data_IF_470342523979
#
_entry.id   IF_470342523979
#
_cell.length_a   1.000
_cell.length_b   1.000
_cell.length_c   1.000
_cell.angle_alpha   90.00
_cell.angle_beta   90.00
_cell.angle_gamma   90.00
#
_symmetry.space_group_name_H-M   'P 1'
#
loop_
_entity.id
_entity.type
_entity.pdbx_description
1 polymer ?
#
# COMPACT_ATOMS: atom_id res chain seq x y z
N UNK A 1 5.43 11.19 23.27
CA UNK A 1 6.49 10.79 22.87
C UNK A 1 6.18 9.35 23.78
N UNK A 2 6.43 9.31 24.86
CA UNK A 2 6.51 8.41 26.37
C UNK A 2 4.94 7.12 25.91
N UNK A 3 4.18 7.65 26.01
CA UNK A 3 2.46 6.93 25.62
C UNK A 3 3.16 6.08 24.28
N UNK A 4 3.36 6.65 22.91
CA UNK A 4 3.59 5.96 21.99
C UNK A 4 4.68 5.18 21.89
N UNK A 5 5.77 5.04 22.77
CA UNK A 5 6.79 4.14 23.34
C UNK A 5 6.30 2.85 24.05
N UNK A 6 5.26 3.52 24.83
CA UNK A 6 4.34 2.44 25.69
C UNK A 6 4.11 1.34 24.97
N UNK A 7 2.50 2.46 24.30
CA UNK A 7 1.80 1.65 23.23
C UNK A 7 2.89 0.59 22.15
N UNK A 8 3.55 1.25 21.85
CA UNK A 8 4.48 0.17 20.68
C UNK A 8 5.04 -0.86 21.61
N UNK A 9 5.55 -0.83 22.87
CA UNK A 9 5.86 -1.71 23.62
C UNK A 9 5.03 -2.31 24.20
N UNK A 10 3.87 -2.51 24.65
CA UNK A 10 3.08 -3.31 25.09
C UNK A 10 1.96 -3.71 24.02
N UNK A 11 1.91 -3.29 23.07
CA UNK A 11 1.16 -4.00 22.24
C UNK A 11 1.85 -4.63 21.44
N UNK A 12 1.51 -5.83 21.56
CA UNK A 12 2.15 -7.07 19.96
C UNK A 12 1.91 -7.48 19.07
N UNK A 13 2.88 -6.15 18.74
CA UNK A 13 3.12 -5.82 17.03
C UNK A 13 3.58 -7.02 16.67
N UNK A 14 2.66 -8.23 16.34
CA UNK A 14 2.57 -9.20 15.43
C UNK A 14 2.74 -8.50 13.89
N UNK A 15 3.72 -8.36 13.65
CA UNK A 15 4.15 -8.51 11.80
C UNK A 15 2.87 -9.68 11.68
N UNK A 16 2.16 -9.27 10.66
CA UNK A 16 1.46 -10.09 10.35
C UNK A 16 2.13 -10.27 8.93
N UNK A 17 1.42 -11.31 8.15
CA UNK A 17 2.36 -11.91 6.76
C UNK A 17 1.73 -10.49 5.79
N UNK A 18 0.84 -9.99 5.95
CA UNK A 18 1.00 -8.37 5.05
C UNK A 18 1.86 -7.26 5.33
N UNK A 19 2.66 -7.36 6.35
CA UNK A 19 3.64 -6.65 6.69
C UNK A 19 5.32 -6.74 6.14
N UNK A 20 5.29 -8.16 6.05
CA UNK A 20 6.58 -9.28 5.50
C UNK A 20 6.23 -8.59 3.65
N UNK A 21 4.93 -8.45 3.31
CA UNK A 21 5.08 -7.99 1.74
C UNK A 21 5.43 -6.47 1.46
N UNK A 22 4.44 -5.86 2.55
CA UNK A 22 5.05 -4.40 2.24
C UNK A 22 6.67 -3.86 2.65
N UNK A 23 6.89 -5.05 3.31
CA UNK A 23 8.63 -4.81 3.21
C UNK A 23 9.32 -4.78 2.41
N UNK A 24 9.47 -6.11 1.76
CA UNK A 24 9.99 -6.64 0.40
C UNK A 24 9.77 -5.96 -0.87
N UNK A 25 8.70 -4.89 -0.90
CA UNK A 25 7.80 -4.43 -1.80
C UNK A 25 8.60 -2.93 -1.74
N UNK A 26 8.76 -2.40 -0.44
CA UNK A 26 10.18 -1.19 0.11
C UNK A 26 11.39 -1.57 -0.72
N UNK A 27 11.63 -2.60 -0.69
CA UNK A 27 13.01 -3.43 -0.81
C UNK A 27 13.11 -3.18 -2.32
N UNK A 28 12.09 -3.61 -2.97
CA UNK A 28 12.22 -3.73 -4.42
C UNK A 28 12.43 -2.27 -4.89
N UNK A 29 11.78 -1.05 -4.31
CA UNK A 29 11.58 0.13 -4.36
C UNK A 29 12.45 0.70 -4.49
N UNK A 30 13.37 0.54 -3.14
CA UNK A 30 14.76 0.83 -2.83
C UNK A 30 15.55 0.29 -4.05
N UNK A 31 15.68 -0.61 -4.64
CA UNK A 31 16.43 -1.31 -5.87
C UNK A 31 16.39 -0.78 -6.98
N UNK A 32 14.24 -0.35 -7.34
CA UNK A 32 14.15 0.21 -8.72
C UNK A 32 14.71 1.66 -8.98
N UNK A 33 15.08 2.54 -7.28
CA UNK A 33 15.81 3.87 -7.30
C UNK A 33 16.81 3.77 -8.55
N UNK A 34 17.29 2.89 -8.51
CA UNK A 34 19.22 2.70 -9.48
C UNK A 34 19.09 2.67 -10.99
N UNK A 35 17.67 1.64 -11.13
CA UNK A 35 17.28 1.00 -12.72
C UNK A 35 16.67 2.46 -13.94
N UNK A 36 15.36 2.99 -13.40
CA UNK A 36 15.05 3.90 -13.94
C UNK A 36 14.01 4.80 -12.91
N UNK A 37 13.46 5.75 -13.18
CA UNK A 37 12.39 6.74 -12.78
C UNK A 37 11.26 6.16 -13.08
N UNK A 38 11.30 5.28 -14.81
CA UNK A 38 10.05 5.04 -15.23
C UNK A 38 9.55 3.46 -13.67
N UNK A 39 10.54 2.56 -13.88
CA UNK A 39 10.18 1.47 -13.09
C UNK A 39 9.75 1.68 -11.20
N UNK A 40 10.33 2.69 -11.18
CA UNK A 40 10.33 3.29 -9.60
C UNK A 40 8.83 3.74 -9.57
N UNK A 41 8.02 4.30 -10.15
CA UNK A 41 6.65 5.19 -10.41
C UNK A 41 6.04 3.85 -10.18
N UNK A 42 6.45 2.89 -11.53
CA UNK A 42 4.78 1.37 -11.08
C UNK A 42 5.02 0.86 -10.18
N UNK A 43 6.74 0.49 -9.86
CA UNK A 43 6.60 0.09 -8.13
C UNK A 43 6.05 0.81 -6.54
N UNK A 44 6.24 2.12 -6.91
CA UNK A 44 5.28 2.72 -6.11
C UNK A 44 4.01 2.28 -6.43
N UNK A 45 3.53 2.87 -7.64
CA UNK A 45 1.93 2.41 -7.60
C UNK A 45 1.89 0.98 -7.49
N UNK A 46 2.11 0.35 -7.71
CA UNK A 46 1.75 -1.40 -6.92
C UNK A 46 2.10 -1.03 -5.77
N UNK A 47 3.04 -0.85 -5.18
CA UNK A 47 2.81 -0.66 -3.62
C UNK A 47 1.84 -0.09 -2.95
N UNK A 48 1.38 1.15 -3.61
CA UNK A 48 0.65 1.90 -2.71
C UNK A 48 -0.68 0.96 -3.06
N UNK A 49 -1.51 0.69 -4.92
CA UNK A 49 -2.41 -0.30 -4.48
C UNK A 49 -2.37 -1.58 -3.74
N UNK A 50 -1.41 -2.00 -3.15
CA UNK A 50 -1.89 -3.69 -2.56
C UNK A 50 -1.96 -3.04 -1.25
N UNK A 51 -1.34 -1.85 -1.05
CA UNK A 51 -1.30 -1.16 0.35
C UNK A 51 -2.85 -0.72 0.60
N UNK A 52 -3.58 0.20 -0.47
CA UNK A 52 -4.81 0.32 -0.64
C UNK A 52 -5.70 -0.67 0.23
N UNK A 53 -5.33 -2.18 -0.82
CA UNK A 53 -6.55 -3.28 -0.24
C UNK A 53 -6.34 -3.89 0.47
N UNK A 54 -4.82 -3.58 1.76
CA UNK A 54 -4.33 -4.12 2.84
C UNK A 54 -3.83 -5.52 2.42
N UNK A 55 -3.67 -5.70 1.10
CA UNK A 55 -2.76 -7.29 0.71
C UNK A 55 -1.32 -6.47 1.17
N UNK A 56 -0.85 -5.42 0.90
CA UNK A 56 0.56 -4.91 1.74
C UNK A 56 0.46 -4.44 3.20
N UNK A 57 1.01 -4.15 4.26
CA UNK A 57 1.33 -3.16 5.38
C UNK A 57 2.59 -2.43 5.83
N UNK A 58 2.66 -1.17 5.32
CA UNK A 58 3.53 -0.54 5.38
C UNK A 58 3.64 0.11 6.64
N UNK A 59 2.72 0.65 7.48
CA UNK A 59 3.11 0.82 8.82
C UNK A 59 2.34 -0.22 9.76
N UNK A 60 2.62 -0.09 10.76
CA UNK A 60 1.68 -1.05 12.10
C UNK A 60 -0.22 -0.36 11.70
N UNK A 61 -1.00 -1.33 11.54
CA UNK A 61 -2.42 -1.26 11.13
C UNK A 61 -2.86 -1.24 11.80
N UNK A 62 -3.26 0.10 12.37
CA UNK A 62 -3.92 0.97 13.53
C UNK A 62 -5.47 0.92 13.05
N UNK A 63 -6.20 0.97 12.04
CA UNK A 63 -7.13 1.44 11.28
C UNK A 63 -7.37 0.85 9.93
N UNK A 64 -8.32 0.17 10.23
CA UNK A 64 -8.57 -0.56 8.80
C UNK A 64 -10.15 -0.68 8.50
N UNK A 65 -10.81 -0.03 7.78
CA UNK A 65 -11.82 0.20 7.24
C UNK A 65 -12.47 -1.11 6.28
N UNK A 66 -13.68 -1.84 6.65
CA UNK A 66 -14.32 -3.46 6.22
C UNK A 66 -15.44 -2.81 5.34
N UNK A 67 -14.98 -3.19 4.10
CA UNK A 67 -16.46 -2.87 3.15
C UNK A 67 -17.24 -4.24 2.91
N UNK A 68 -18.44 -4.63 3.04
CA UNK A 68 -18.34 -6.11 2.87
C UNK A 68 -19.12 -6.88 3.83
N UNK A 69 -19.91 -8.16 3.28
CA UNK A 69 -21.18 -9.23 3.86
C UNK A 69 -20.05 -9.95 4.33
N UNK A 70 -19.56 -10.39 5.48
CA UNK A 70 -19.11 -11.39 6.12
C UNK A 70 -20.17 -12.57 7.17
N UNK A 71 -20.20 -14.02 6.26
CA UNK A 71 -20.88 -14.63 6.51
C UNK A 71 -19.52 -15.60 6.90
N UNK A 72 -19.74 -16.01 8.51
CA UNK A 72 -18.90 -17.23 8.45
C UNK A 72 -17.43 -17.36 8.03
N UNK A 73 -16.51 -16.29 8.27
CA UNK A 73 -15.35 -15.94 7.79
C UNK A 73 -15.03 -16.20 5.81
N UNK A 74 -15.82 -16.13 5.39
CA UNK A 74 -16.20 -16.32 4.05
C UNK A 74 -16.80 -15.36 3.63
N UNK A 75 -16.08 -14.40 3.30
CA UNK A 75 -16.72 -12.91 2.83
C UNK A 75 -15.98 -12.09 1.81
N UNK A 76 -16.50 -11.39 1.11
CA UNK A 76 -15.55 -10.50 -0.09
C UNK A 76 -15.75 -8.97 0.75
N UNK A 77 -15.25 -9.32 1.95
CA UNK A 77 -14.96 -8.22 2.35
C UNK A 77 -13.80 -7.41 1.90
N UNK A 78 -13.97 -5.74 1.45
CA UNK A 78 -13.01 -5.13 0.77
C UNK A 78 -12.36 -4.72 2.05
N UNK A 79 -10.83 -4.49 2.03
CA UNK A 79 -10.21 -4.25 3.41
C UNK A 79 -9.44 -3.04 3.10
N UNK A 80 -9.92 -1.52 3.80
CA UNK A 80 -9.24 -0.62 2.42
C UNK A 80 -8.38 -0.03 3.84
N UNK A 81 -6.90 0.09 3.50
CA UNK A 81 -6.04 0.77 4.61
C UNK A 81 -6.42 2.88 3.97
N UNK A 82 -7.22 3.62 5.11
CA UNK A 82 -6.90 4.89 4.81
C UNK A 82 -5.62 5.86 4.68
N UNK A 83 -4.46 5.40 4.67
CA UNK A 83 -3.30 5.92 4.97
C UNK A 83 -2.97 5.48 3.60
N UNK A 84 -2.71 4.12 3.43
CA UNK A 84 -2.48 3.97 1.94
C UNK A 84 -3.17 4.52 0.58
N UNK A 85 -4.58 4.41 0.99
CA UNK A 85 -5.62 5.08 0.04
C UNK A 85 -5.27 7.26 0.17
N UNK A 86 -5.08 7.46 1.41
CA UNK A 86 -4.31 9.12 0.94
C UNK A 86 -2.94 8.69 -0.10
N UNK A 87 -1.77 8.29 0.69
CA UNK A 87 -0.84 7.93 -0.33
C UNK A 87 -0.88 8.08 -1.96
N UNK A 88 -2.08 7.12 -2.18
CA UNK A 88 -2.28 6.45 -3.56
C UNK A 88 -3.19 7.62 -4.27
N UNK A 89 -3.51 8.45 -3.85
CA UNK A 89 -4.50 9.68 -4.25
C UNK A 89 -3.23 10.61 -4.15
N UNK A 90 -2.46 10.70 -3.23
CA UNK A 90 -1.43 11.92 -3.63
C UNK A 90 -0.31 12.14 -4.76
N UNK A 91 0.09 10.60 -5.20
CA UNK A 91 0.84 9.74 -5.58
C UNK A 91 0.32 10.09 -7.53
N UNK A 92 -1.20 9.46 -7.67
CA UNK A 92 -2.33 10.29 -8.85
C UNK A 92 -1.59 11.79 -9.03
N UNK A 93 -2.10 12.31 -7.97
CA UNK A 93 -2.33 14.03 -8.15
C UNK A 93 -0.61 14.44 -9.15
N UNK A 94 0.38 14.06 -8.05
CA UNK A 94 1.98 14.35 -8.74
C UNK A 94 2.00 13.57 -9.43
N UNK A 95 1.91 12.35 -10.26
CA UNK A 95 1.95 12.05 -11.54
C UNK A 95 0.96 11.92 -12.35
N UNK A 96 -0.42 12.99 -12.30
CA UNK A 96 -1.28 12.28 -13.67
C UNK A 96 -0.62 12.66 -14.68
N UNK A 97 0.33 13.41 -15.22
CA UNK A 97 0.97 13.03 -16.71
C UNK A 97 1.60 11.79 -16.96
N UNK A 98 2.22 11.51 -16.18
CA UNK A 98 2.78 9.70 -16.21
C UNK A 98 1.84 8.55 -16.44
N UNK A 99 0.60 8.75 -15.62
CA UNK A 99 -0.20 8.23 -15.58
C UNK A 99 -1.52 7.97 -17.01
N UNK A 100 -1.18 9.21 -17.63
CA UNK A 100 -2.25 9.74 -18.67
C UNK A 100 -1.41 8.94 -19.97
N UNK A 101 -0.21 9.10 -20.23
CA UNK A 101 0.97 8.02 -21.17
C UNK A 101 0.82 7.03 -20.93
N UNK A 102 0.54 6.33 -19.30
CA UNK A 102 0.49 4.79 -19.20
C UNK A 102 -1.00 3.95 -19.96
N UNK A 103 -1.89 4.81 -19.43
CA UNK A 103 -3.46 4.81 -20.33
C UNK A 103 -3.70 4.51 -21.36
N UNK A 104 -2.80 6.00 -22.12
CA UNK A 104 -2.84 6.06 -24.15
C UNK A 104 -2.18 4.83 -24.22
N UNK A 105 -0.59 4.44 -23.57
CA UNK A 105 0.03 3.32 -24.39
C UNK A 105 -1.22 1.81 -24.30
N UNK A 106 -1.64 1.78 -22.83
CA UNK A 106 -2.39 0.39 -22.97
C UNK A 106 -4.25 0.57 -23.89
N UNK A 107 -4.38 1.22 -24.27
CA UNK A 107 -5.20 1.55 -25.22
C UNK A 107 -4.82 1.04 -26.59
N UNK A 108 -3.46 1.74 -27.05
CA UNK A 108 -3.25 1.27 -28.05
C UNK A 108 -1.79 -0.55 -28.59
N UNK A 109 -2.06 -0.99 -27.28
CA UNK A 109 -1.82 -2.35 -27.53
C UNK A 109 -2.88 -3.29 -27.26
#
# INVERSE_FOLDING_TARGET
>A
MMYSIYVVGTSGIIFSYEHYIGFVLILIGLVSLRFSPLINKLDTFFALLLGTFSQAAFTPIITRYRFGFTIEDKGLDIVIQPYCLFLMMLFIILNWRFLGKLINNLQKS
#
